data_IF_420649063001
#
_entry.id   IF_420649063001
#
_cell.length_a   1.000
_cell.length_b   1.000
_cell.length_c   1.000
_cell.angle_alpha   90.00
_cell.angle_beta   90.00
_cell.angle_gamma   90.00
#
_symmetry.space_group_name_H-M   'P 1'
#
loop_
_entity.id
_entity.type
_entity.pdbx_description
1 polymer ?
#
# COMPACT_ATOMS: atom_id res chain seq x y z
N UNK A 1 29.18 47.44 28.13
CA UNK A 1 27.99 46.47 27.80
C UNK A 1 29.35 46.36 26.19
N UNK A 2 29.88 45.32 26.53
CA UNK A 2 30.98 45.12 24.82
C UNK A 2 30.23 45.08 23.99
N UNK A 3 30.65 45.33 23.02
CA UNK A 3 30.24 45.49 21.61
C UNK A 3 30.28 44.25 20.98
N UNK A 4 30.86 43.09 21.36
CA UNK A 4 30.79 41.85 20.65
C UNK A 4 29.73 41.00 20.95
N UNK A 5 29.04 41.33 21.77
CA UNK A 5 27.79 40.72 22.81
C UNK A 5 26.45 41.11 21.50
N UNK A 6 26.34 42.48 21.00
CA UNK A 6 25.57 43.00 20.12
C UNK A 6 25.90 42.08 18.64
N UNK A 7 26.44 42.10 18.47
CA UNK A 7 26.54 41.08 16.61
C UNK A 7 26.40 39.83 16.98
N UNK A 8 26.49 39.25 18.66
CA UNK A 8 25.88 37.91 18.24
C UNK A 8 24.50 37.78 18.52
N UNK A 9 24.01 38.74 19.47
CA UNK A 9 22.66 38.53 19.23
C UNK A 9 21.46 39.35 17.89
N UNK A 10 21.86 39.77 17.34
CA UNK A 10 21.70 40.12 16.02
C UNK A 10 21.91 38.92 15.27
N UNK A 11 22.97 38.35 14.92
CA UNK A 11 23.35 37.07 14.26
C UNK A 11 22.40 35.68 14.92
N UNK A 12 22.05 35.69 16.11
CA UNK A 12 20.99 35.09 16.37
C UNK A 12 19.30 35.34 16.49
N UNK A 13 18.84 36.57 16.02
CA UNK A 13 17.84 36.40 16.13
C UNK A 13 17.50 36.44 14.23
N UNK A 14 18.79 36.67 13.91
CA UNK A 14 18.57 36.34 12.11
C UNK A 14 18.40 35.00 11.98
N UNK A 15 19.04 33.81 12.32
CA UNK A 15 18.56 32.67 12.73
C UNK A 15 17.47 32.38 13.38
N UNK A 16 16.87 32.81 14.13
CA UNK A 16 15.21 32.28 14.55
C UNK A 16 14.54 32.98 13.51
N UNK A 17 14.14 33.91 12.89
CA UNK A 17 13.57 34.54 11.66
C UNK A 17 13.81 33.41 10.80
N UNK A 18 14.83 33.09 9.88
CA UNK A 18 14.49 32.26 9.29
C UNK A 18 14.25 30.76 9.33
N UNK A 19 14.74 30.57 10.77
CA UNK A 19 14.00 29.03 11.38
C UNK A 19 12.30 29.28 11.38
N UNK A 20 11.78 30.26 11.49
CA UNK A 20 10.38 30.86 11.43
C UNK A 20 9.78 30.63 9.77
N UNK A 21 10.27 31.34 9.21
CA UNK A 21 10.35 31.62 7.82
C UNK A 21 10.26 30.28 6.93
N UNK A 22 11.48 29.15 7.19
CA UNK A 22 11.22 28.09 6.79
C UNK A 22 10.59 26.76 7.14
N UNK A 23 9.55 27.25 8.58
CA UNK A 23 8.88 26.62 9.47
C UNK A 23 7.25 26.48 8.58
N UNK A 24 7.29 27.30 8.16
CA UNK A 24 5.85 28.36 7.77
C UNK A 24 5.36 27.92 6.18
N UNK A 25 6.80 27.34 5.30
CA UNK A 25 6.38 26.87 4.06
C UNK A 25 4.87 25.88 3.96
N UNK A 26 4.25 26.01 3.32
CA UNK A 26 3.44 25.19 3.15
C UNK A 26 3.40 24.26 2.09
N UNK A 27 4.10 23.24 3.08
CA UNK A 27 4.31 22.14 2.22
C UNK A 27 3.63 20.75 2.60
N UNK A 28 2.21 20.69 2.50
CA UNK A 28 1.35 19.97 2.98
C UNK A 28 0.30 19.28 1.84
N UNK A 29 0.08 19.93 1.13
CA UNK A 29 -0.41 19.77 -0.41
C UNK A 29 0.00 18.60 -1.15
N UNK A 30 1.73 18.77 -1.13
CA UNK A 30 2.23 17.48 -1.75
C UNK A 30 2.19 15.82 -1.30
N UNK A 31 2.54 16.10 0.18
CA UNK A 31 2.48 15.08 0.96
C UNK A 31 0.82 14.15 0.84
N UNK A 32 -0.19 15.00 1.00
CA UNK A 32 -1.66 14.86 0.57
C UNK A 32 -1.81 13.97 -0.48
N UNK A 33 -1.39 14.61 -1.77
CA UNK A 33 -1.28 13.85 -2.85
C UNK A 33 -0.59 12.70 -2.58
N UNK A 34 0.64 12.58 -2.60
CA UNK A 34 2.17 11.64 -2.40
C UNK A 34 1.06 10.29 -1.81
N UNK A 35 0.26 10.83 -0.58
CA UNK A 35 -0.24 9.55 0.31
C UNK A 35 -1.09 9.20 -0.51
N UNK A 36 -2.34 10.04 -0.99
CA UNK A 36 -3.63 9.33 -1.97
C UNK A 36 -3.12 8.28 -3.20
N UNK A 37 -1.97 9.24 -3.77
CA UNK A 37 -1.50 7.79 -4.78
C UNK A 37 -0.62 6.82 -4.28
N UNK A 38 0.20 6.73 -3.29
CA UNK A 38 0.75 5.29 -2.56
C UNK A 38 -0.92 4.22 -1.71
N UNK A 39 -1.45 5.09 -1.77
CA UNK A 39 -2.65 4.42 -1.25
C UNK A 39 -3.11 3.45 -2.05
N UNK A 40 -3.82 4.26 -3.51
CA UNK A 40 -4.15 3.69 -4.76
C UNK A 40 -3.30 2.61 -5.50
N UNK A 41 -1.68 2.88 -5.20
CA UNK A 41 -1.10 2.16 -5.81
C UNK A 41 -1.21 0.49 -4.58
N UNK A 42 -1.26 0.60 -3.54
CA UNK A 42 -1.09 -0.52 -2.51
C UNK A 42 -2.53 -1.28 -3.12
N UNK A 43 -3.81 -0.71 -3.13
CA UNK A 43 -4.94 -1.68 -2.95
C UNK A 43 -4.99 -1.93 -4.45
N UNK A 44 -4.66 -1.31 -5.82
CA UNK A 44 -4.29 -1.63 -6.70
C UNK A 44 -3.50 -3.11 -6.95
N UNK A 45 -2.40 -3.31 -6.13
CA UNK A 45 -1.72 -4.12 -5.88
C UNK A 45 -2.28 -5.74 -5.00
N UNK A 46 -2.82 -4.86 -4.08
CA UNK A 46 -3.67 -6.19 -3.47
C UNK A 46 -4.98 -7.32 -3.95
N UNK A 47 -5.66 -5.81 -5.00
CA UNK A 47 -6.64 -6.29 -5.57
C UNK A 47 -6.16 -7.30 -6.93
N UNK A 48 -5.06 -6.91 -7.73
CA UNK A 48 -4.50 -7.78 -8.42
C UNK A 48 -3.89 -9.20 -7.98
N UNK A 49 -3.22 -9.27 -6.84
CA UNK A 49 -2.42 -10.44 -6.72
C UNK A 49 -4.05 -11.48 -5.56
N UNK A 50 -5.06 -10.56 -5.59
CA UNK A 50 -6.47 -11.60 -5.05
C UNK A 50 -7.03 -12.04 -6.60
N UNK A 51 -7.17 -11.17 -7.01
CA UNK A 51 -8.22 -11.42 -8.56
C UNK A 51 -7.28 -12.17 -9.66
N UNK A 52 -5.96 -12.16 -9.58
CA UNK A 52 -5.20 -12.89 -10.73
C UNK A 52 -5.70 -14.45 -10.51
N UNK A 53 -5.21 -15.16 -9.56
CA UNK A 53 -5.71 -16.70 -9.16
C UNK A 53 -7.30 -17.02 -9.48
N UNK A 54 -7.96 -16.03 -9.02
CA UNK A 54 -9.56 -16.36 -9.45
C UNK A 54 -9.94 -16.49 -10.72
N UNK A 55 -9.14 -15.46 -11.64
CA UNK A 55 -9.96 -14.97 -12.46
C UNK A 55 -9.42 -16.06 -13.80
N UNK A 56 -8.14 -16.50 -13.07
CA UNK A 56 -7.23 -17.27 -13.73
C UNK A 56 -7.77 -18.93 -13.51
N UNK A 57 -7.80 -19.16 -12.49
CA UNK A 57 -8.75 -20.33 -12.06
C UNK A 57 -10.30 -20.37 -12.64
N UNK A 58 -11.16 -19.72 -12.83
CA UNK A 58 -12.64 -19.66 -13.79
C UNK A 58 -11.94 -19.89 -14.84
N UNK A 59 -11.35 -19.03 -15.50
CA UNK A 59 -10.71 -19.20 -17.19
C UNK A 59 -10.39 -20.38 -17.22
N UNK A 60 -9.45 -20.80 -16.76
CA UNK A 60 -8.60 -22.56 -17.02
C UNK A 60 -9.55 -23.55 -16.95
N UNK A 61 -10.42 -23.42 -15.55
CA UNK A 61 -11.97 -24.41 -15.27
C UNK A 61 -12.94 -23.79 -16.10
N UNK A 62 -13.41 -23.02 -17.00
CA UNK A 62 -14.49 -23.45 -17.64
C UNK A 62 -13.30 -23.71 -19.06
N UNK A 63 -12.20 -24.00 -19.58
CA UNK A 63 -11.58 -24.14 -20.77
C UNK A 63 -11.41 -25.77 -20.63
N UNK A 64 -11.54 -26.03 -19.22
CA UNK A 64 -11.48 -27.49 -18.92
C UNK A 64 -12.56 -28.30 -19.07
N UNK A 65 -14.02 -27.60 -18.73
CA UNK A 65 -15.23 -27.82 -18.29
C UNK A 65 -15.40 -28.06 -20.21
N UNK A 66 -15.17 -27.15 -20.85
CA UNK A 66 -15.68 -27.49 -22.79
C UNK A 66 -14.89 -28.96 -23.26
N UNK A 67 -13.68 -28.86 -22.56
CA UNK A 67 -13.07 -30.24 -23.14
C UNK A 67 -13.43 -31.58 -23.11
N UNK A 68 -13.91 -31.28 -21.58
CA UNK A 68 -14.59 -32.71 -20.87
C UNK A 68 -16.06 -32.98 -20.85
N UNK A 69 -16.65 -32.04 -21.79
CA UNK A 69 -18.17 -31.84 -21.86
C UNK A 69 -18.71 -32.33 -20.38
N UNK A 70 -17.94 -32.47 -19.28
CA UNK A 70 -18.72 -32.56 -18.33
C UNK A 70 -19.50 -30.96 -17.64
N UNK A 71 -20.64 -31.37 -17.26
CA UNK A 71 -21.22 -29.95 -16.58
C UNK A 71 -20.16 -29.68 -15.57
N UNK A 72 -20.75 -27.64 -15.00
CA UNK A 72 -19.48 -27.24 -13.98
C UNK A 72 -18.46 -27.67 -12.84
N UNK A 73 -18.66 -28.94 -13.31
CA UNK A 73 -17.42 -29.89 -11.81
C UNK A 73 -16.55 -29.26 -11.79
N UNK A 74 -15.48 -29.03 -13.33
CA UNK A 74 -14.34 -28.72 -13.48
C UNK A 74 -14.26 -27.10 -12.90
N UNK A 75 -14.45 -26.38 -13.76
CA UNK A 75 -14.76 -24.69 -13.35
C UNK A 75 -15.27 -24.56 -11.45
N UNK A 76 -15.96 -25.63 -10.90
CA UNK A 76 -16.23 -24.93 -9.75
C UNK A 76 -15.22 -25.83 -8.63
N UNK A 77 -14.39 -26.97 -9.47
CA UNK A 77 -13.18 -27.61 -8.11
C UNK A 77 -12.35 -26.49 -8.84
N UNK A 78 -11.61 -25.97 -10.06
CA UNK A 78 -10.61 -24.80 -9.98
C UNK A 78 -10.94 -23.53 -9.76
N UNK A 79 -12.29 -23.34 -9.73
CA UNK A 79 -12.49 -21.87 -8.67
C UNK A 79 -12.63 -22.09 -7.30
N UNK A 80 -12.73 -23.46 -6.68
CA UNK A 80 -12.59 -23.66 -5.38
C UNK A 80 -11.41 -23.63 -4.80
N UNK A 81 -10.32 -24.78 -5.75
CA UNK A 81 -8.90 -24.21 -5.78
C UNK A 81 -8.39 -22.72 -5.81
N UNK A 82 -8.76 -21.91 -6.92
CA UNK A 82 -8.32 -20.54 -6.80
C UNK A 82 -8.77 -19.76 -5.51
N UNK A 83 -10.03 -19.63 -4.61
CA UNK A 83 -10.43 -19.38 -3.45
C UNK A 83 -9.61 -20.01 -2.36
N UNK A 84 -9.29 -20.98 -2.55
CA UNK A 84 -8.95 -21.69 -0.81
C UNK A 84 -7.29 -20.84 -1.02
N UNK A 85 -6.31 -20.91 -2.30
CA UNK A 85 -5.15 -20.52 -2.68
C UNK A 85 -5.07 -18.53 -2.00
N UNK A 86 -6.20 -17.60 -2.43
CA UNK A 86 -6.39 -16.85 -2.61
C UNK A 86 -6.51 -16.53 -0.59
N UNK A 87 -7.52 -17.16 -0.11
CA UNK A 87 -7.53 -17.20 1.46
C UNK A 87 -6.30 -17.69 2.08
N UNK A 88 -5.68 -18.64 1.80
CA UNK A 88 -4.39 -18.93 2.07
C UNK A 88 -3.43 -17.68 2.09
N UNK A 89 -3.11 -17.36 1.46
CA UNK A 89 -2.14 -15.94 1.12
C UNK A 89 -2.53 -14.85 2.22
N UNK A 90 -3.53 -14.65 1.99
CA UNK A 90 -4.70 -13.58 3.38
C UNK A 90 -4.25 -13.79 4.58
N UNK A 91 -4.49 -15.29 4.67
CA UNK A 91 -4.38 -15.52 6.13
C UNK A 91 -2.82 -15.65 6.44
N UNK A 92 -2.17 -15.84 5.66
CA UNK A 92 -0.51 -16.29 6.07
C UNK A 92 -0.20 -14.63 6.11
N UNK A 93 -0.36 -13.81 5.34
CA UNK A 93 -0.64 -12.08 5.34
C UNK A 93 -0.66 -11.28 7.28
N UNK A 94 -2.51 -11.58 7.02
CA UNK A 94 -2.57 -11.53 8.44
C UNK A 94 -2.40 -12.10 9.91
N UNK A 95 -1.75 -13.29 9.86
CA UNK A 95 -1.02 -14.06 11.06
C UNK A 95 -0.10 -13.44 10.93
N UNK A 96 1.17 -13.28 10.19
CA UNK A 96 1.80 -12.70 9.69
C UNK A 96 2.29 -11.01 10.44
N UNK A 97 1.08 -10.27 10.71
CA UNK A 97 0.71 -8.94 10.92
C UNK A 97 0.53 -9.64 12.68
N UNK A 98 -1.05 -10.54 12.76
CA UNK A 98 -0.66 -10.81 14.35
C UNK A 98 0.74 -11.31 15.07
N UNK A 99 1.77 -12.09 14.34
CA UNK A 99 2.28 -12.49 15.27
C UNK A 99 3.38 -11.71 15.19
N UNK A 100 3.43 -9.98 14.90
CA UNK A 100 4.38 -8.81 14.97
C UNK A 100 3.70 -8.06 15.80
N UNK A 101 2.72 -8.67 16.77
CA UNK A 101 2.34 -7.80 18.15
C UNK A 101 2.51 -8.20 19.02
N UNK A 102 3.59 -9.33 19.38
CA UNK A 102 4.38 -10.24 20.79
C UNK A 102 5.85 -9.64 20.93
#
# INVERSE_FOLDING_TARGET
MPIRKRIALSFKEGRLVSKEINKNSPNDKDNSREKLIRGVGLVSELGFVISFPLVGGVFLGIWLDKRFSSSPKMTLSFLFLGLVIAFSNLFLIISEFSKKKK
#
